data_IF_175001473579
#
_entry.id   IF_175001473579
#
_cell.length_a   1.000
_cell.length_b   1.000
_cell.length_c   1.000
_cell.angle_alpha   90.00
_cell.angle_beta   90.00
_cell.angle_gamma   90.00
#
_symmetry.space_group_name_H-M   'P 1'
#
loop_
_entity.id
_entity.type
_entity.pdbx_description
1 polymer ?
#
# COMPACT_ATOMS: atom_id res chain seq x y z
N UNK A 1 7.51 15.10 18.71
CA UNK A 1 7.08 13.14 18.80
C UNK A 1 6.58 12.69 20.04
N UNK A 2 5.09 12.05 20.37
CA UNK A 2 4.92 11.40 21.52
C UNK A 2 5.60 9.85 21.51
N UNK A 3 6.25 9.59 22.83
CA UNK A 3 6.72 8.42 22.99
C UNK A 3 5.79 7.64 22.42
N UNK A 4 6.06 5.99 22.01
CA UNK A 4 5.10 4.99 21.79
C UNK A 4 4.38 5.03 23.13
N UNK A 5 4.90 4.23 24.41
CA UNK A 5 4.33 3.79 25.42
C UNK A 5 3.38 5.76 25.64
N UNK A 6 3.64 6.44 25.72
CA UNK A 6 2.67 7.93 25.65
C UNK A 6 1.56 7.76 24.96
N UNK A 7 1.41 7.16 23.37
CA UNK A 7 0.75 7.26 22.82
C UNK A 7 0.22 6.15 22.69
N UNK A 8 0.18 4.87 23.43
CA UNK A 8 -0.87 3.57 23.74
C UNK A 8 -1.58 4.17 24.71
N UNK A 9 -1.10 4.89 25.65
CA UNK A 9 -1.76 5.41 27.19
C UNK A 9 -3.27 6.20 26.39
N UNK A 10 -2.82 7.35 25.94
CA UNK A 10 -3.73 8.37 25.10
C UNK A 10 -4.94 7.59 24.29
N UNK A 11 -4.57 6.76 23.83
CA UNK A 11 -5.23 6.02 23.19
C UNK A 11 -6.18 4.99 23.54
N UNK A 12 -6.24 4.48 25.27
CA UNK A 12 -6.84 3.71 26.33
C UNK A 12 -6.05 2.31 26.23
N UNK A 13 -4.86 2.02 25.69
CA UNK A 13 -4.35 0.74 25.29
C UNK A 13 -3.60 0.84 26.61
N UNK A 14 -3.74 0.32 27.93
CA UNK A 14 -3.44 -0.09 28.92
C UNK A 14 -3.12 -1.09 29.61
N UNK A 15 -3.82 -2.28 28.94
CA UNK A 15 -3.14 -3.82 29.38
C UNK A 15 -1.95 -4.36 29.27
N UNK A 16 -1.12 -4.95 29.83
CA UNK A 16 0.03 -5.11 29.19
C UNK A 16 0.51 -5.86 28.09
N UNK A 17 -0.77 -6.91 28.26
CA UNK A 17 -0.27 -8.01 26.80
C UNK A 17 -0.33 -7.40 25.94
N UNK A 18 -1.61 -6.32 25.74
CA UNK A 18 -1.53 -5.95 24.25
C UNK A 18 -1.02 -4.71 24.10
N UNK A 19 0.37 -3.92 25.13
CA UNK A 19 0.77 -3.21 24.90
C UNK A 19 2.48 -3.46 24.21
N UNK A 20 2.51 -5.18 24.93
CA UNK A 20 3.45 -5.83 24.49
C UNK A 20 3.04 -6.27 22.65
N UNK A 21 1.96 -6.83 22.71
CA UNK A 21 1.94 -7.21 20.97
C UNK A 21 2.26 -6.41 20.29
N UNK A 22 1.35 -4.78 20.44
CA UNK A 22 1.73 -3.77 19.69
C UNK A 22 2.64 -3.06 19.52
N UNK A 23 3.54 -3.57 20.77
CA UNK A 23 4.93 -3.07 20.65
C UNK A 23 5.96 -4.19 19.76
N UNK A 24 5.61 -5.40 19.70
CA UNK A 24 6.26 -6.26 19.00
C UNK A 24 5.89 -6.22 17.24
N UNK A 25 4.63 -5.22 16.83
CA UNK A 25 4.48 -5.00 15.83
C UNK A 25 4.77 -3.77 15.33
N UNK A 26 5.19 -3.16 16.46
CA UNK A 26 5.87 -1.51 15.85
C UNK A 26 7.14 -2.16 15.84
N UNK A 27 8.25 -2.59 16.12
CA UNK A 27 9.39 -3.05 15.90
C UNK A 27 9.20 -3.31 14.54
N UNK A 28 8.26 -4.87 14.21
CA UNK A 28 8.51 -5.39 12.93
C UNK A 28 7.94 -4.52 11.55
N UNK A 29 6.97 -3.33 12.35
CA UNK A 29 6.63 -2.51 10.62
C UNK A 29 7.79 -1.57 10.63
N UNK A 30 8.67 -0.67 11.88
CA UNK A 30 9.81 -0.36 11.67
C UNK A 30 10.73 -0.79 10.92
N UNK A 31 11.16 -2.23 11.02
CA UNK A 31 12.38 -2.94 10.15
C UNK A 31 11.61 -3.09 9.01
N UNK A 32 10.56 -3.34 8.54
CA UNK A 32 10.19 -3.61 7.01
C UNK A 32 9.73 -2.41 6.45
N UNK A 33 9.77 -1.31 6.62
CA UNK A 33 9.23 -0.21 5.82
C UNK A 33 9.34 1.10 6.60
N UNK A 34 10.93 1.21 7.27
CA UNK A 34 11.58 2.25 7.76
C UNK A 34 10.76 3.94 7.28
N UNK A 35 10.88 4.09 6.30
CA UNK A 35 10.15 5.21 5.53
C UNK A 35 8.95 5.76 5.77
N UNK A 36 7.77 5.21 5.48
CA UNK A 36 6.51 4.87 5.65
C UNK A 36 6.40 4.83 7.06
N UNK A 37 6.98 3.98 7.66
CA UNK A 37 6.51 4.07 9.07
C UNK A 37 7.14 5.49 9.87
N UNK A 38 8.11 6.03 9.75
CA UNK A 38 8.78 7.64 10.15
C UNK A 38 7.54 8.45 9.55
N UNK A 39 6.92 8.67 8.23
CA UNK A 39 6.09 9.36 7.59
C UNK A 39 4.67 9.45 8.93
N UNK A 40 3.97 7.96 8.42
CA UNK A 40 2.97 7.77 9.50
C UNK A 40 3.16 8.56 11.15
N UNK A 41 4.54 8.03 11.89
CA UNK A 41 4.96 8.87 12.86
C UNK A 41 4.84 10.13 13.06
N UNK A 42 5.58 10.52 12.14
CA UNK A 42 5.51 12.56 11.85
C UNK A 42 4.42 13.00 11.51
N UNK A 43 3.70 12.76 10.39
CA UNK A 43 2.89 13.27 10.24
C UNK A 43 0.76 13.00 10.52
N UNK A 44 0.60 12.05 10.67
CA UNK A 44 -0.70 10.97 11.15
C UNK A 44 -0.36 11.70 12.59
N UNK A 45 -1.66 12.01 12.83
CA UNK A 45 -2.59 11.88 14.34
C UNK A 45 -1.74 10.86 15.40
N UNK A 46 -1.27 11.16 16.73
CA UNK A 46 -0.91 10.12 17.05
C UNK A 46 -1.71 8.59 17.32
N UNK A 47 -3.25 9.41 18.04
CA UNK A 47 -4.30 8.08 18.16
C UNK A 47 -4.55 7.33 16.56
N UNK A 48 -3.87 7.44 15.41
CA UNK A 48 -4.28 6.31 14.33
C UNK A 48 -2.52 5.63 14.08
N UNK A 49 -1.91 6.18 15.34
CA UNK A 49 -0.72 4.89 15.17
C UNK A 49 -0.76 3.58 15.19
N UNK A 50 -1.21 3.64 16.65
CA UNK A 50 -1.88 1.86 16.91
C UNK A 50 -2.61 1.19 15.87
N UNK A 51 -3.67 1.59 15.08
CA UNK A 51 -4.99 0.91 14.37
C UNK A 51 -3.80 1.02 13.11
N UNK A 52 -3.22 2.13 12.49
CA UNK A 52 -2.27 1.63 11.27
C UNK A 52 -1.38 0.62 11.62
N UNK A 53 -0.42 0.48 12.71
CA UNK A 53 0.38 -0.80 12.71
C UNK A 53 -0.22 -1.67 12.86
N UNK A 54 -1.25 -1.83 13.35
CA UNK A 54 -2.24 -3.20 13.33
C UNK A 54 -2.46 -3.69 12.03
N UNK A 55 -3.18 -2.67 10.81
CA UNK A 55 -3.17 -2.58 9.69
C UNK A 55 -2.17 -3.06 8.82
N UNK A 56 -1.19 -2.57 8.95
CA UNK A 56 0.34 -3.06 8.36
C UNK A 56 1.27 -4.11 8.83
N UNK A 57 1.00 -4.41 9.88
CA UNK A 57 1.56 -5.79 10.63
C UNK A 57 0.30 -6.89 10.04
N UNK A 58 -0.61 -6.88 10.01
CA UNK A 58 -2.15 -7.28 9.25
C UNK A 58 -1.67 -7.96 7.65
N UNK A 59 -1.65 -7.09 7.22
CA UNK A 59 -1.27 -6.96 5.81
C UNK A 59 -0.47 -8.05 5.39
N UNK A 60 1.26 -7.65 5.56
CA UNK A 60 2.05 -8.09 5.59
C UNK A 60 2.21 -9.27 6.30
N UNK A 61 1.76 -9.82 7.38
CA UNK A 61 1.70 -11.29 7.68
C UNK A 61 0.71 -12.20 7.09
N UNK A 62 0.01 -11.72 6.14
CA UNK A 62 -1.25 -12.11 5.35
C UNK A 62 -0.17 -12.57 3.92
N UNK A 63 0.65 -11.41 3.48
CA UNK A 63 1.53 -11.57 2.44
C UNK A 63 2.82 -12.66 2.80
N UNK A 64 3.23 -12.58 3.68
CA UNK A 64 4.25 -13.94 4.40
C UNK A 64 3.78 -15.36 3.86
N UNK A 65 2.29 -15.26 4.74
CA UNK A 65 1.51 -16.92 4.84
C UNK A 65 1.08 -17.19 3.29
N UNK A 66 0.82 -16.24 2.35
CA UNK A 66 0.69 -16.36 0.87
C UNK A 66 1.43 -16.69 0.24
N UNK A 67 2.95 -16.26 0.62
CA UNK A 67 4.19 -16.12 -0.53
C UNK A 67 5.25 -17.50 -0.79
N UNK A 68 4.52 -18.54 -0.03
CA UNK A 68 5.46 -19.93 -0.39
C UNK A 68 4.53 -20.86 -0.92
N UNK A 69 4.89 -22.15 -1.85
CA UNK A 69 4.54 -22.96 -1.89
C UNK A 69 3.62 -23.31 -3.39
N UNK A 70 3.03 -24.20 -3.25
CA UNK A 70 1.99 -24.19 -4.52
C UNK A 70 1.09 -23.50 -4.22
N UNK A 71 -0.21 -23.22 -5.65
CA UNK A 71 -1.25 -22.71 -5.73
C UNK A 71 -2.12 -22.91 -4.44
N UNK A 72 -2.27 -24.43 -4.65
CA UNK A 72 -3.11 -25.18 -3.49
C UNK A 72 -2.80 -24.96 -2.10
N UNK A 73 -1.27 -25.12 -1.68
CA UNK A 73 -1.07 -24.77 -0.46
C UNK A 73 -1.43 -23.48 0.03
N UNK A 74 -0.67 -22.05 -1.06
CA UNK A 74 -1.14 -20.97 -0.70
C UNK A 74 -2.42 -20.63 -0.67
N UNK A 75 -3.47 -21.02 -1.20
CA UNK A 75 -5.11 -20.99 -1.11
C UNK A 75 -5.54 -21.39 0.25
N UNK A 76 -4.87 -22.86 0.56
CA UNK A 76 -5.40 -23.33 2.02
C UNK A 76 -4.54 -22.78 3.20
N UNK A 77 -4.01 -22.07 3.03
CA UNK A 77 -3.28 -21.12 4.16
C UNK A 77 -3.54 -20.14 4.13
N UNK A 78 -4.28 -19.56 3.21
CA UNK A 78 -5.02 -18.41 2.82
C UNK A 78 -6.40 -18.40 3.93
N UNK A 79 -6.97 -19.83 3.06
CA UNK A 79 -8.48 -19.53 4.25
C UNK A 79 -8.36 -20.16 5.68
N UNK A 80 -7.10 -21.10 6.02
CA UNK A 80 -6.47 -21.10 7.47
C UNK A 80 -6.80 -19.65 8.41
N UNK A 81 -5.94 -18.93 7.46
CA UNK A 81 -5.43 -17.52 7.73
C UNK A 81 -6.74 -17.18 8.38
N UNK A 82 -7.52 -17.01 7.34
CA UNK A 82 -8.57 -15.78 7.39
C UNK A 82 -9.74 -16.63 8.48
N UNK A 83 -9.85 -17.62 8.62
CA UNK A 83 -10.89 -18.41 9.23
C UNK A 83 -10.18 -18.40 11.22
N UNK A 84 -9.24 -18.05 11.43
CA UNK A 84 -8.09 -17.26 12.32
C UNK A 84 -8.51 -16.08 12.44
N UNK A 85 -8.70 -15.13 11.49
CA UNK A 85 -8.55 -13.78 11.67
C UNK A 85 -9.96 -13.53 12.00
N UNK A 86 -11.21 -14.44 11.72
CA UNK A 86 -12.90 -14.02 11.71
C UNK A 86 -13.09 -14.20 13.12
N UNK A 87 -12.28 -15.73 13.62
CA UNK A 87 -12.67 -16.36 14.99
C UNK A 87 -12.08 -15.17 15.79
N UNK A 88 -10.77 -14.78 16.00
CA UNK A 88 -10.32 -13.53 16.80
C UNK A 88 -11.30 -12.44 16.38
N UNK A 89 -11.28 -11.70 15.10
CA UNK A 89 -12.27 -10.38 15.61
C UNK A 89 -13.63 -10.79 16.21
N UNK A 90 -13.74 -12.11 16.18
CA UNK A 90 -15.19 -12.50 17.14
C UNK A 90 -15.26 -12.69 18.13
N UNK A 91 -13.93 -12.51 18.75
CA UNK A 91 -13.41 -12.00 20.15
C UNK A 91 -13.13 -13.91 20.65
N UNK A 92 -12.77 -14.70 20.14
CA UNK A 92 -12.30 -15.81 20.28
C UNK A 92 -10.40 -15.84 21.24
N UNK A 93 -9.91 -16.02 21.82
CA UNK A 93 -8.63 -15.96 22.40
C UNK A 93 -7.51 -16.45 21.25
N UNK A 94 -7.05 -15.78 21.01
CA UNK A 94 -5.35 -15.85 19.81
C UNK A 94 -3.92 -16.06 20.61
N UNK A 95 -2.92 -16.81 20.25
CA UNK A 95 -1.96 -16.74 20.66
C UNK A 95 -0.98 -15.74 19.96
N UNK A 96 -1.31 -15.57 18.22
CA UNK A 96 -1.19 -15.06 17.25
C UNK A 96 -1.26 -13.09 17.88
N UNK A 97 0.37 -12.35 17.79
CA UNK A 97 0.45 -11.23 18.17
C UNK A 97 -0.51 -10.10 17.27
N UNK A 98 0.02 -10.40 15.94
CA UNK A 98 -0.84 -9.59 14.63
C UNK A 98 -2.66 -9.76 14.65
N UNK A 99 -2.84 -10.80 14.97
CA UNK A 99 -4.75 -10.99 15.30
C UNK A 99 -4.98 -10.56 16.68
N UNK A 100 -4.05 -10.78 17.48
CA UNK A 100 -4.40 -10.07 18.91
C UNK A 100 -4.50 -8.26 18.63
N UNK A 101 -3.15 -7.20 18.36
CA UNK A 101 -3.45 -5.94 17.49
C UNK A 101 -4.61 -5.65 16.78
N UNK A 102 -5.23 -6.44 15.59
CA UNK A 102 -5.93 -6.01 14.90
C UNK A 102 -7.55 -6.82 15.64
N UNK A 103 -7.88 -7.22 16.16
CA UNK A 103 -9.16 -7.12 17.27
C UNK A 103 -9.59 -6.37 18.04
N UNK A 104 -7.98 -5.73 18.23
CA UNK A 104 -8.45 -3.90 19.42
C UNK A 104 -8.36 -3.51 18.26
N UNK A 105 -7.97 -2.98 17.05
CA UNK A 105 -8.08 -2.21 16.20
C UNK A 105 -9.04 -1.84 15.78
N UNK A 106 -10.08 -3.27 15.16
CA UNK A 106 -11.21 -3.51 15.20
C UNK A 106 -12.22 -2.63 15.95
N UNK A 107 -12.10 -3.10 17.74
CA UNK A 107 -13.15 -3.16 18.59
C UNK A 107 -13.12 -1.62 18.46
N UNK A 108 -11.94 -0.66 18.48
CA UNK A 108 -12.04 0.63 18.61
C UNK A 108 -12.30 1.39 17.13
N UNK A 109 -12.51 0.74 16.05
CA UNK A 109 -12.72 1.47 14.64
C UNK A 109 -13.01 0.37 13.71
N UNK A 110 -14.56 -0.06 14.26
CA UNK A 110 -15.60 -0.76 13.92
C UNK A 110 -15.60 -1.04 12.06
N UNK A 111 -15.37 0.36 11.58
CA UNK A 111 -15.38 -0.16 9.99
C UNK A 111 -13.94 -0.52 9.44
N UNK A 112 -13.43 -1.16 10.31
CA UNK A 112 -11.74 -1.96 9.61
C UNK A 112 -12.42 -3.14 10.00
N UNK A 113 -13.31 -3.70 10.16
CA UNK A 113 -13.65 -4.93 9.99
C UNK A 113 -14.39 -4.97 8.58
N UNK A 114 -15.01 -4.31 8.33
CA UNK A 114 -15.45 -4.77 6.17
C UNK A 114 -14.25 -4.85 5.32
N UNK A 115 -12.99 -3.89 5.57
CA UNK A 115 -12.04 -4.07 4.85
C UNK A 115 -11.46 -5.09 5.19
N UNK A 116 -10.91 -5.62 6.45
CA UNK A 116 -10.07 -7.00 6.85
C UNK A 116 -10.32 -7.75 5.71
N UNK A 117 -12.28 -8.03 5.94
CA UNK A 117 -12.49 -8.89 5.47
C UNK A 117 -12.87 -9.19 3.32
N UNK A 118 -12.66 -7.93 3.27
CA UNK A 118 -12.57 -7.24 1.84
C UNK A 118 -11.32 -7.82 1.29
N UNK A 119 -10.13 -7.39 1.99
CA UNK A 119 -8.59 -7.51 1.69
C UNK A 119 -8.42 -8.84 1.86
N UNK A 120 -8.99 -9.96 2.97
CA UNK A 120 -8.87 -11.43 2.65
C UNK A 120 -9.48 -11.81 1.89
N UNK A 121 -10.61 -11.22 1.30
CA UNK A 121 -11.25 -12.29 -0.38
C UNK A 121 -10.39 -11.72 -1.48
N UNK A 122 -10.23 -10.84 -1.28
CA UNK A 122 -9.04 -10.07 -2.29
C UNK A 122 -8.15 -11.19 -2.67
N UNK A 123 -7.15 -11.18 -1.55
CA UNK A 123 -6.02 -12.06 -1.19
C UNK A 123 -5.79 -13.41 -2.34
N UNK A 124 -6.97 -13.69 -2.56
CA UNK A 124 -7.37 -14.92 -3.90
C UNK A 124 -6.40 -14.56 -5.55
N UNK A 125 -6.55 -13.29 -5.60
CA UNK A 125 -5.78 -12.50 -6.55
C UNK A 125 -4.56 -12.72 -6.70
N UNK A 126 -3.92 -12.26 -5.18
CA UNK A 126 -2.33 -12.64 -5.38
C UNK A 126 -1.96 -14.29 -5.02
N UNK A 127 -3.26 -15.23 -4.52
CA UNK A 127 -2.77 -16.58 -4.42
C UNK A 127 -2.86 -17.32 -6.25
N UNK A 128 -4.03 -16.56 -6.58
CA UNK A 128 -3.58 -16.71 -8.34
C UNK A 128 -2.78 -15.89 -9.13
N UNK A 129 -1.89 -15.19 -8.50
CA UNK A 129 -0.96 -13.80 -9.30
C UNK A 129 -0.07 -14.96 -10.26
N UNK A 130 0.11 -14.79 -11.78
CA UNK A 130 0.80 -14.68 -12.47
C UNK A 130 1.10 -13.23 -13.49
N UNK A 131 0.93 -12.49 -13.17
CA UNK A 131 1.19 -11.24 -14.33
C UNK A 131 -0.16 -10.91 -14.96
N UNK A 132 -0.59 -10.32 -15.57
CA UNK A 132 -1.42 -9.59 -16.61
C UNK A 132 -1.91 -10.31 -18.05
N UNK A 133 -2.55 -10.51 -18.56
CA UNK A 133 -3.07 -10.87 -20.26
C UNK A 133 -3.14 -9.02 -20.73
N UNK A 134 -3.97 -8.72 -19.98
CA UNK A 134 -4.84 -7.36 -20.44
C UNK A 134 -5.51 -6.23 -19.12
N UNK A 135 -5.33 -5.14 -19.64
CA UNK A 135 -5.73 -4.09 -18.65
C UNK A 135 -6.87 -4.28 -17.82
N UNK A 136 -7.77 -4.94 -18.75
CA UNK A 136 -9.14 -5.48 -17.49
C UNK A 136 -8.55 -5.85 -16.14
N UNK A 137 -7.72 -7.37 -16.83
CA UNK A 137 -7.48 -7.35 -15.65
C UNK A 137 -7.14 -7.37 -14.30
N UNK A 138 -5.59 -6.12 -14.60
CA UNK A 138 -5.19 -5.37 -14.26
C UNK A 138 -6.62 -4.48 -13.35
N UNK A 139 -7.49 -3.82 -14.20
CA UNK A 139 -8.75 -3.06 -13.04
C UNK A 139 -9.00 -4.06 -12.15
N UNK A 140 -9.24 -5.38 -12.56
CA UNK A 140 -9.87 -6.49 -12.04
C UNK A 140 -9.32 -6.62 -10.28
N UNK A 141 -7.76 -7.02 -10.61
CA UNK A 141 -7.14 -6.97 -9.27
C UNK A 141 -6.82 -5.12 -8.70
N UNK A 142 -6.81 -4.11 -9.15
CA UNK A 142 -7.07 -2.99 -8.51
C UNK A 142 -8.40 -3.20 -8.17
N UNK A 143 -9.41 -3.11 -8.32
CA UNK A 143 -10.76 -3.25 -7.85
C UNK A 143 -10.78 -4.68 -6.30
N UNK A 144 -10.57 -5.56 -6.75
CA UNK A 144 -10.52 -6.90 -6.01
C UNK A 144 -9.17 -6.95 -4.74
N UNK A 145 -8.47 -5.86 -4.90
CA UNK A 145 -7.07 -6.69 -4.09
C UNK A 145 -6.32 -5.44 -3.48
N UNK A 146 -5.70 -4.43 -4.41
CA UNK A 146 -5.04 -3.73 -4.26
C UNK A 146 -5.89 -2.44 -3.56
N UNK A 147 -7.23 -2.27 -3.65
CA UNK A 147 -8.10 -1.23 -3.03
C UNK A 147 -8.59 -1.61 -1.92
N UNK A 148 -9.34 -3.39 -1.47
CA UNK A 148 -9.12 -3.61 -0.39
C UNK A 148 -8.14 -3.36 0.82
N UNK A 149 -7.17 -3.51 0.11
CA UNK A 149 -5.78 -3.71 1.03
C UNK A 149 -5.10 -2.47 1.59
N UNK A 150 -5.59 -1.15 0.38
CA UNK A 150 -5.27 0.63 0.45
C UNK A 150 -5.90 0.80 1.77
N UNK A 151 -7.37 0.49 1.84
CA UNK A 151 -8.21 0.76 2.36
C UNK A 151 -8.58 0.63 4.21
N UNK A 152 -7.51 -0.43 4.13
CA UNK A 152 -7.24 -0.86 5.35
C UNK A 152 -6.44 0.15 6.50
N UNK A 153 -5.70 1.25 6.06
CA UNK A 153 -4.91 2.61 6.06
C UNK A 153 -6.31 3.64 5.80
N UNK A 154 -7.02 3.55 4.61
CA UNK A 154 -7.47 5.17 3.96
C UNK A 154 -8.82 4.70 4.96
N UNK A 155 -9.04 4.21 5.46
CA UNK A 155 -10.65 4.47 6.32
C UNK A 155 -10.29 4.70 7.51
N UNK A 156 -9.09 4.36 8.09
CA UNK A 156 -8.23 5.57 9.13
C UNK A 156 -8.27 6.91 9.08
N UNK A 157 -8.34 7.42 8.46
CA UNK A 157 -8.18 9.16 8.20
C UNK A 157 -9.00 9.41 8.22
N UNK A 158 -9.20 10.40 9.04
CA UNK A 158 -10.16 11.34 9.72
C UNK A 158 -11.16 12.26 9.25
N UNK A 159 -12.45 12.36 8.36
CA UNK A 159 -12.96 12.66 7.24
C UNK A 159 -14.10 13.56 8.37
N UNK A 160 -13.67 15.09 7.32
CA UNK A 160 -14.74 15.69 7.33
C UNK A 160 -16.20 15.67 7.37
N UNK A 161 -16.60 15.55 6.23
CA UNK A 161 -17.72 14.49 6.20
C UNK A 161 -18.56 13.31 5.48
N UNK A 162 -19.10 12.53 5.98
CA UNK A 162 -19.06 11.27 5.74
C UNK A 162 -20.13 11.13 4.59
N UNK A 163 -21.04 12.05 4.10
CA UNK A 163 -21.93 12.43 2.71
C UNK A 163 -20.87 12.31 1.93
N UNK A 164 -19.65 12.11 1.66
CA UNK A 164 -18.98 12.33 0.64
C UNK A 164 -18.09 10.78 0.23
N UNK A 165 -18.82 9.53 0.99
CA UNK A 165 -18.36 8.50 0.82
C UNK A 165 -17.98 7.78 -0.47
N UNK A 166 -18.66 7.89 -1.36
CA UNK A 166 -18.61 7.46 -2.90
C UNK A 166 -17.06 8.39 -3.74
N UNK A 167 -17.13 9.28 -3.29
CA UNK A 167 -16.02 10.17 -3.76
C UNK A 167 -14.28 10.17 -2.91
N UNK A 168 -14.85 9.81 -1.74
CA UNK A 168 -13.12 9.34 -1.11
C UNK A 168 -12.97 8.01 -1.65
N UNK A 169 -13.89 7.24 -1.60
CA UNK A 169 -13.98 6.15 -2.16
C UNK A 169 -13.52 5.75 -3.66
N UNK A 170 -13.44 7.08 -4.69
CA UNK A 170 -12.98 6.94 -6.09
C UNK A 170 -11.83 7.39 -5.76
N UNK A 171 -11.61 8.53 -5.15
CA UNK A 171 -10.26 9.33 -5.25
C UNK A 171 -9.05 7.88 -4.44
N UNK A 172 -9.46 7.00 -3.49
CA UNK A 172 -8.66 6.18 -2.96
C UNK A 172 -8.08 5.05 -4.14
N UNK A 173 -9.35 4.85 -5.02
CA UNK A 173 -9.15 3.89 -6.23
C UNK A 173 -8.27 4.64 -7.40
N UNK A 174 -8.28 6.01 -7.23
CA UNK A 174 -7.36 6.10 -8.20
C UNK A 174 -6.04 7.01 -7.88
N UNK A 175 -6.27 7.08 -6.32
CA UNK A 175 -4.33 6.99 -5.61
C UNK A 175 -3.61 5.17 -5.56
N UNK A 176 -4.61 4.46 -5.79
CA UNK A 176 -3.99 3.15 -5.63
C UNK A 176 -4.03 2.52 -6.52
N UNK A 177 -4.60 2.73 -7.60
CA UNK A 177 -4.26 2.10 -8.86
C UNK A 177 -3.05 3.01 -10.13
N UNK A 178 -2.64 4.25 -9.77
CA UNK A 178 -1.32 4.87 -9.95
C UNK A 178 -0.09 4.54 -9.16
N UNK A 179 -0.76 4.16 -7.70
CA UNK A 179 0.36 3.95 -6.96
C UNK A 179 0.69 2.29 -7.43
N UNK A 180 0.20 0.91 -7.79
CA UNK A 180 0.14 0.07 -8.38
C UNK A 180 0.75 -0.08 -9.61
N UNK A 181 0.45 0.67 -10.72
CA UNK A 181 1.30 1.00 -11.63
C UNK A 181 2.83 1.60 -11.55
N UNK A 182 2.95 2.68 -10.56
CA UNK A 182 4.55 3.18 -10.30
C UNK A 182 5.14 1.94 -9.79
N UNK A 183 4.16 0.88 -8.89
CA UNK A 183 5.50 0.16 -8.28
C UNK A 183 5.49 -1.46 -9.29
N UNK A 184 4.98 -1.61 -10.07
CA UNK A 184 5.15 -2.68 -11.26
C UNK A 184 6.13 -2.08 -11.90
N UNK A 185 6.33 -0.68 -12.36
CA UNK A 185 7.50 -0.16 -13.04
C UNK A 185 8.55 -0.30 -12.29
N UNK A 186 8.48 -0.01 -11.16
CA UNK A 186 9.74 0.60 -10.08
C UNK A 186 10.36 -1.15 -9.64
N UNK A 187 9.58 -2.20 -9.75
CA UNK A 187 9.65 -3.56 -9.43
C UNK A 187 10.02 -4.19 -10.66
N UNK A 188 9.88 -3.80 -12.14
CA UNK A 188 10.14 -4.26 -13.47
C UNK A 188 11.36 -5.24 -13.30
N UNK A 189 12.58 -4.98 -13.25
CA UNK A 189 14.18 -5.71 -13.12
C UNK A 189 13.27 -7.15 -12.11
N UNK A 190 13.13 -6.82 -11.27
CA UNK A 190 12.87 -8.37 -10.36
C UNK A 190 11.62 -9.21 -10.96
N UNK A 191 10.49 -8.23 -11.08
CA UNK A 191 9.35 -9.17 -11.84
C UNK A 191 9.70 -10.01 -13.56
N UNK A 192 10.50 -9.87 -13.95
CA UNK A 192 10.99 -10.01 -14.86
C UNK A 192 12.25 -11.37 -14.74
N UNK A 193 13.18 -11.63 -14.04
CA UNK A 193 13.64 -12.51 -13.03
C UNK A 193 12.35 -13.96 -12.99
N UNK A 194 11.43 -12.99 -12.27
CA UNK A 194 10.68 -13.74 -12.11
C UNK A 194 9.46 -14.86 -13.10
N UNK A 195 9.62 -13.91 -14.13
CA UNK A 195 8.51 -13.96 -15.21
C UNK A 195 7.10 -13.79 -14.62
N UNK A 196 6.90 -12.62 -14.11
CA UNK A 196 5.87 -12.19 -13.30
C UNK A 196 5.18 -10.83 -13.59
N UNK A 197 5.45 -10.06 -14.72
CA UNK A 197 5.40 -8.64 -15.16
C UNK A 197 3.87 -8.04 -14.98
N UNK A 198 4.07 -7.11 -13.78
CA UNK A 198 2.53 -6.46 -13.76
C UNK A 198 2.36 -5.34 -14.89
N UNK A 199 3.05 -5.06 -15.84
CA UNK A 199 2.34 -4.77 -17.06
C UNK A 199 1.75 -5.91 -18.03
N UNK A 200 0.48 -5.25 -18.35
CA UNK A 200 -0.44 -6.44 -19.16
C UNK A 200 0.29 -6.73 -20.19
N UNK A 201 0.15 -8.18 -20.67
CA UNK A 201 0.68 -8.92 -21.86
C UNK A 201 0.60 -7.99 -23.38
N UNK A 202 -0.62 -7.89 -23.44
CA UNK A 202 -1.05 -6.99 -24.87
C UNK A 202 -0.24 -5.48 -24.83
N UNK A 203 0.06 -4.80 -23.59
CA UNK A 203 0.84 -3.40 -23.64
C UNK A 203 2.33 -3.90 -24.06
N UNK A 204 2.95 -4.75 -23.98
CA UNK A 204 4.33 -5.21 -24.38
C UNK A 204 4.02 -5.70 -25.53
N UNK A 205 3.07 -6.41 -26.22
CA UNK A 205 3.23 -7.11 -27.42
C UNK A 205 3.20 -5.56 -28.94
N UNK A 206 2.04 -5.33 -27.79
CA UNK A 206 1.87 -3.71 -28.89
C UNK A 206 3.35 -2.69 -29.29
N UNK A 207 4.00 -2.78 -28.42
CA UNK A 207 5.40 -2.41 -28.36
C UNK A 207 6.82 -3.44 -28.61
N UNK A 208 6.13 -4.44 -29.26
CA UNK A 208 6.95 -5.90 -29.66
C UNK A 208 8.17 -5.74 -28.52
N UNK A 209 7.35 -6.21 -27.44
CA UNK A 209 8.23 -7.06 -26.28
C UNK A 209 7.48 -8.12 -25.91
N UNK A 210 8.47 -8.58 -25.34
CA UNK A 210 7.93 -9.73 -24.38
C UNK A 210 9.11 -9.92 -23.00
N UNK A 211 8.95 -10.79 -21.73
CA UNK A 211 9.50 -11.29 -20.84
C UNK A 211 11.06 -11.63 -20.91
N UNK A 212 10.83 -12.44 -22.17
CA UNK A 212 12.16 -12.93 -22.80
C UNK A 212 13.11 -12.17 -23.21
N UNK A 213 12.48 -10.88 -24.01
CA UNK A 213 13.34 -10.34 -24.70
C UNK A 213 13.73 -8.85 -23.53
N UNK A 214 13.06 -8.95 -22.17
CA UNK A 214 13.44 -7.75 -20.97
C UNK A 214 14.73 -8.40 -20.52
N UNK A 215 14.65 -10.26 -20.15
CA UNK A 215 15.61 -10.30 -19.51
C UNK A 215 17.31 -10.08 -19.93
N UNK A 216 17.25 -9.54 -21.21
CA UNK A 216 18.63 -9.98 -22.00
C UNK A 216 18.61 -8.42 -23.25
N UNK A 217 18.11 -7.58 -22.51
CA UNK A 217 17.46 -5.96 -22.91
C UNK A 217 18.46 -5.21 -24.12
N UNK A 218 18.64 -5.72 -25.36
CA UNK A 218 19.33 -4.65 -26.84
C UNK A 218 18.73 -3.38 -26.22
N UNK A 219 19.58 -2.14 -26.87
CA UNK A 219 19.40 -0.87 -27.41
C UNK A 219 18.02 -0.82 -28.02
N UNK A 220 17.59 -1.55 -28.71
CA UNK A 220 16.01 -1.76 -29.57
C UNK A 220 15.27 -1.83 -28.54
N UNK A 221 15.43 -3.05 -27.68
CA UNK A 221 14.56 -3.23 -26.95
C UNK A 221 14.03 -2.42 -25.44
N UNK A 222 15.62 -1.55 -24.99
CA UNK A 222 15.44 -0.30 -24.10
C UNK A 222 14.43 0.85 -24.64
N UNK A 223 15.06 1.06 -25.77
CA UNK A 223 14.41 2.26 -26.58
C UNK A 223 12.66 2.46 -26.75
N UNK A 224 12.17 0.93 -26.75
CA UNK A 224 10.44 0.58 -27.09
C UNK A 224 9.88 0.32 -25.36
N UNK A 225 10.66 -0.10 -24.75
CA UNK A 225 10.54 -0.28 -23.48
C UNK A 225 10.36 1.16 -22.83
N UNK A 226 11.25 2.43 -23.09
CA UNK A 226 10.92 3.64 -22.98
C UNK A 226 9.68 3.95 -23.34
N UNK A 227 9.44 3.22 -24.40
CA UNK A 227 7.92 3.99 -24.93
C UNK A 227 7.10 3.60 -24.29
N UNK A 228 7.11 2.06 -23.83
CA UNK A 228 6.33 1.28 -23.18
C UNK A 228 6.08 2.43 -21.71
N UNK A 229 6.96 2.72 -21.26
CA UNK A 229 6.97 3.36 -19.41
C UNK A 229 6.13 4.20 -19.84
N UNK A 230 6.63 5.38 -20.95
CA UNK A 230 6.00 6.86 -20.93
C UNK A 230 4.52 6.64 -21.24
N UNK A 231 3.77 5.45 -21.82
CA UNK A 231 2.28 5.40 -21.84
C UNK A 231 1.83 4.81 -20.56
N UNK A 232 2.99 4.26 -19.43
CA UNK A 232 1.79 3.46 -18.73
C UNK A 232 1.79 4.97 -17.52
N UNK A 233 3.17 5.89 -17.59
CA UNK A 233 3.46 7.19 -16.81
C UNK A 233 1.93 7.84 -17.07
N UNK A 234 1.37 8.00 -18.83
CA UNK A 234 0.59 9.02 -19.18
C UNK A 234 -0.74 8.18 -18.71
N UNK A 235 -1.22 6.97 -17.95
CA UNK A 235 -1.78 6.07 -18.17
C UNK A 235 -2.11 6.49 -16.43
N UNK A 236 -0.91 6.65 -15.81
CA UNK A 236 -1.48 6.76 -14.01
C UNK A 236 -1.39 8.05 -13.56
N UNK A 237 -0.72 8.87 -14.68
CA UNK A 237 -0.72 10.58 -14.05
C UNK A 237 -2.19 11.30 -14.01
N UNK A 238 -3.24 10.88 -14.83
CA UNK A 238 -4.20 11.44 -14.66
C UNK A 238 -5.26 11.37 -13.19
N UNK A 239 -4.53 9.68 -12.59
CA UNK A 239 -5.38 8.83 -11.75
C UNK A 239 -4.57 9.69 -10.32
N UNK A 240 -3.31 9.83 -10.77
CA UNK A 240 -3.13 10.36 -9.28
C UNK A 240 -3.28 11.97 -9.17
N UNK A 241 -3.35 12.83 -10.64
CA UNK A 241 -4.14 13.99 -10.59
C UNK A 241 -5.78 14.16 -10.11
N UNK A 242 -6.40 12.90 -10.20
CA UNK A 242 -7.50 13.05 -9.69
C UNK A 242 -7.70 13.12 -8.27
N UNK A 243 -6.64 11.77 -7.66
CA UNK A 243 -6.64 11.57 -6.31
C UNK A 243 -6.14 12.95 -5.26
N UNK A 244 -5.91 13.96 -6.23
CA UNK A 244 -5.60 15.57 -5.17
C UNK A 244 -6.73 15.65 -4.21
N UNK A 245 -8.04 15.53 -4.43
CA UNK A 245 -9.35 15.53 -3.59
C UNK A 245 -9.61 15.38 -2.33
N UNK A 246 -8.43 13.93 -2.45
CA UNK A 246 -8.44 13.51 -1.34
C UNK A 246 -7.73 14.21 -0.02
N UNK A 247 -6.97 14.96 -0.32
CA UNK A 247 -6.57 16.30 1.31
C UNK A 247 -7.90 16.95 1.28
N UNK A 248 -8.93 17.11 0.65
CA UNK A 248 -9.83 18.29 1.13
C UNK A 248 -10.51 17.53 1.72
N UNK A 249 -10.66 15.79 1.61
CA UNK A 249 -12.00 15.20 2.27
C UNK A 249 -11.77 14.66 3.70
N UNK A 250 -10.50 14.99 3.89
CA UNK A 250 -10.07 14.64 5.45
C UNK A 250 -9.66 15.79 6.29
N UNK A 251 -9.99 16.00 7.46
CA UNK A 251 -9.68 16.71 8.37
C UNK A 251 -8.50 17.60 8.10
N UNK A 252 -8.21 18.80 8.96
CA UNK A 252 -7.27 19.30 8.83
C UNK A 252 -5.83 18.89 8.97
N UNK A 253 -6.26 18.12 10.74
CA UNK A 253 -5.18 17.22 11.02
C UNK A 253 -4.37 15.99 10.69
N UNK A 254 -5.28 15.72 9.55
CA UNK A 254 -4.80 14.47 8.92
C UNK A 254 -4.27 14.97 6.93
N UNK A 255 -4.63 16.10 6.76
CA UNK A 255 -4.25 16.43 5.82
C UNK A 255 -2.54 16.95 5.12
N UNK A 256 -1.83 17.13 6.31
CA UNK A 256 -0.70 17.05 5.97
C UNK A 256 0.12 15.23 5.70
N UNK A 257 -0.23 14.35 6.24
CA UNK A 257 0.01 13.08 5.53
C UNK A 257 -0.49 12.93 4.36
N UNK A 258 -1.97 13.01 3.91
CA UNK A 258 -2.28 12.54 2.64
C UNK A 258 -1.39 13.73 1.55
N UNK A 259 -0.99 14.71 1.76
CA UNK A 259 -0.64 15.74 0.93
C UNK A 259 0.86 14.94 0.79
N UNK A 260 1.81 14.68 2.11
CA UNK A 260 2.95 14.15 1.20
C UNK A 260 2.91 12.87 0.89
N UNK A 261 1.88 11.81 1.21
CA UNK A 261 1.31 10.91 0.33
C UNK A 261 1.29 10.99 -1.26
N UNK A 262 0.79 11.92 -1.21
CA UNK A 262 0.45 12.41 -2.69
C UNK A 262 1.74 12.52 -3.38
N UNK A 263 2.50 13.45 -2.84
CA UNK A 263 3.62 14.21 -3.31
C UNK A 263 4.56 13.19 -3.49
N UNK A 264 4.97 12.45 -3.00
CA UNK A 264 5.68 11.35 -3.00
C UNK A 264 5.35 10.33 -4.15
N UNK A 265 4.27 10.20 -4.36
CA UNK A 265 3.60 9.23 -5.89
C UNK A 265 4.03 10.07 -6.91
N UNK A 266 3.92 11.61 -7.06
CA UNK A 266 4.69 12.51 -7.91
C UNK A 266 5.60 12.15 -8.21
N UNK A 267 6.77 12.32 -7.59
CA UNK A 267 7.86 11.93 -7.12
C UNK A 267 8.50 10.73 -7.84
N UNK A 268 7.86 9.78 -7.39
CA UNK A 268 8.07 8.47 -7.72
C UNK A 268 7.71 8.00 -9.30
N UNK A 269 6.53 8.36 -9.85
CA UNK A 269 6.04 8.72 -11.30
C UNK A 269 7.07 9.42 -11.71
N UNK A 270 7.84 10.66 -11.44
CA UNK A 270 8.47 11.28 -12.41
C UNK A 270 9.93 10.82 -12.36
N UNK A 271 9.91 10.25 -11.52
CA UNK A 271 11.30 8.77 -11.08
C UNK A 271 11.72 7.94 -12.26
N UNK A 272 10.32 7.36 -12.49
CA UNK A 272 10.05 5.88 -13.51
C UNK A 272 9.89 6.41 -14.64
N UNK A 273 9.04 7.46 -15.21
CA UNK A 273 9.01 8.08 -16.73
C UNK A 273 10.64 9.07 -17.38
N UNK A 274 11.46 9.02 -16.00
CA UNK A 274 12.90 9.45 -16.40
C UNK A 274 13.69 8.02 -16.59
N UNK A 275 13.40 7.35 -15.74
CA UNK A 275 14.07 6.04 -15.85
C UNK A 275 13.55 5.00 -17.15
N UNK A 276 12.49 5.56 -17.30
CA UNK A 276 12.29 4.48 -18.41
C UNK A 276 13.09 3.46 -19.34
N UNK A 277 12.95 3.20 -20.29
CA UNK A 277 14.00 1.84 -20.72
C UNK A 277 15.05 1.08 -19.62
N UNK A 278 15.65 2.30 -18.71
CA UNK A 278 16.60 1.80 -18.06
C UNK A 278 16.10 0.84 -16.59
N UNK A 279 14.72 0.95 -16.41
CA UNK A 279 14.02 0.06 -15.45
C UNK A 279 14.39 -1.83 -15.32
N UNK A 280 14.48 -2.14 -16.58
CA UNK A 280 14.98 -3.45 -16.34
C UNK A 280 16.17 -3.41 -15.21
N UNK A 281 17.04 -2.77 -15.53
CA UNK A 281 18.12 -2.51 -14.55
C UNK A 281 18.18 -1.92 -13.32
N UNK A 282 16.81 -1.70 -12.35
CA UNK A 282 16.43 -2.30 -11.40
C UNK A 282 15.19 -0.92 -10.71
N UNK A 283 14.70 -0.27 -9.87
CA UNK A 283 13.94 0.44 -9.69
C UNK A 283 14.66 1.61 -10.09
N UNK A 284 13.30 2.72 -10.27
CA UNK A 284 13.31 4.24 -10.05
C UNK A 284 13.38 4.80 -9.14
N UNK A 285 14.61 5.53 -8.38
CA UNK A 285 14.68 5.58 -6.77
C UNK A 285 14.35 7.47 -6.81
N UNK A 286 13.16 8.02 -6.58
CA UNK A 286 13.24 9.33 -6.17
C UNK A 286 14.40 9.87 -5.53
N UNK A 287 14.41 11.26 -6.00
CA UNK A 287 15.31 12.15 -5.55
C UNK A 287 15.34 12.01 -4.06
N UNK A 288 16.24 11.89 -2.94
CA UNK A 288 15.94 11.65 -1.53
C UNK A 288 16.02 12.98 -0.65
N UNK A 289 16.79 14.17 -1.05
CA UNK A 289 16.52 15.81 -1.37
C UNK A 289 14.98 15.85 -1.51
N UNK A 290 14.28 15.85 -2.56
CA UNK A 290 12.82 15.49 -2.72
C UNK A 290 12.29 15.18 -1.95
N UNK A 291 12.45 14.02 -1.47
CA UNK A 291 11.34 13.13 -0.64
C UNK A 291 11.53 14.07 0.85
N UNK A 292 12.65 14.48 1.28
CA UNK A 292 13.05 14.74 2.62
C UNK A 292 12.33 16.58 2.54
N UNK A 293 12.52 16.98 1.50
CA UNK A 293 11.74 18.06 1.46
C UNK A 293 10.13 18.22 1.17
N UNK A 294 9.83 17.06 1.16
CA UNK A 294 8.36 16.58 1.07
C UNK A 294 7.84 16.50 2.84
N UNK A 295 8.59 15.71 3.43
CA UNK A 295 8.65 15.50 4.55
C UNK A 295 8.71 16.44 5.69
N UNK A 296 9.97 17.57 5.21
CA UNK A 296 9.96 18.40 6.20
C UNK A 296 9.32 19.59 6.22
N UNK A 297 8.43 20.08 4.82
CA UNK A 297 7.21 20.99 4.42
C UNK A 297 5.87 20.43 5.19
N UNK A 298 5.74 19.30 5.25
CA UNK A 298 4.67 18.53 5.90
C UNK A 298 4.36 18.06 7.64
N UNK A 299 5.74 18.00 7.85
CA UNK A 299 6.03 18.00 9.42
C UNK A 299 5.90 19.43 9.98
N UNK A 300 6.69 20.99 9.22
CA UNK A 300 6.31 22.05 9.52
C UNK A 300 4.45 22.07 9.94
N UNK A 301 3.97 22.16 8.77
CA UNK A 301 2.23 22.27 8.92
C UNK A 301 2.00 21.77 9.70
N UNK A 302 2.13 20.42 10.49
CA UNK A 302 1.68 19.56 11.63
C UNK A 302 1.81 20.62 12.84
N UNK A 303 3.18 21.15 12.78
CA UNK A 303 3.70 21.92 14.04
C UNK A 303 2.77 22.81 14.14
N UNK A 304 2.35 23.35 13.22
CA UNK A 304 1.84 24.94 13.08
C UNK A 304 0.27 24.87 13.56
N UNK A 305 -0.35 23.62 13.52
CA UNK A 305 -1.92 23.20 13.90
C UNK A 305 -1.52 22.44 15.18
N UNK A 306 -0.57 22.61 16.25
CA UNK A 306 -0.37 22.15 17.56
C UNK A 306 -0.11 23.52 18.61
#
# INVERSE_FOLDING_TARGET
MPTWTRTLRETGITEPDLRTAYGRQLGFVRRFKPAEFLTVRLLLPARLHPPAVAAVAFMHETDDRIDTGTREARAAALESWASATRSALDGAATGDATLRVLADAVARHGQLRQYVEDFLRGARHEVDYAGFDTEDELQTYVDGYALPGFMLLACLLEREDTTEDEVFAQCCRDLIEAMQRIDFLDDLAEDVGQGQVGIPGKDLERHGLSVEALRSPTDAVRARLGQLVAEQVELARPRLSASGQLASLVRPRTRPFVTALLQVQELKLRAVGRKGGGLVDGGARPSVPALMGVLLRQYRAVRRMR
#
